data_IF_429721587040
#
_entry.id   IF_429721587040
#
_cell.length_a   1.000
_cell.length_b   1.000
_cell.length_c   1.000
_cell.angle_alpha   90.00
_cell.angle_beta   90.00
_cell.angle_gamma   90.00
#
_symmetry.space_group_name_H-M   'P 1'
#
loop_
_entity.id
_entity.type
_entity.pdbx_description
1 polymer ?
#
# COMPACT_ATOMS: atom_id res chain seq x y z
N UNK A 1 -8.49 17.81 13.43
CA UNK A 1 -7.64 17.67 12.64
C UNK A 1 -6.52 18.03 12.86
N UNK A 2 -5.56 17.48 13.79
CA UNK A 2 -3.80 17.17 13.15
C UNK A 2 -3.56 17.92 12.38
N UNK A 3 -3.21 19.22 11.70
CA UNK A 3 -2.35 19.29 10.77
C UNK A 3 -0.87 18.63 10.98
N UNK A 4 -0.37 17.89 9.87
CA UNK A 4 0.90 17.00 9.71
C UNK A 4 1.85 18.29 9.52
N UNK A 5 3.03 18.35 9.89
CA UNK A 5 4.29 19.11 9.71
C UNK A 5 4.46 19.34 8.50
N UNK A 6 4.81 20.59 7.62
CA UNK A 6 5.43 20.63 6.51
C UNK A 6 6.83 19.84 6.27
N UNK A 7 7.78 19.76 7.50
CA UNK A 7 8.31 18.62 7.51
C UNK A 7 8.13 17.27 7.24
N UNK A 8 7.43 16.79 6.91
CA UNK A 8 6.59 15.49 6.86
C UNK A 8 6.25 15.21 5.23
N UNK A 9 6.52 16.46 4.50
CA UNK A 9 6.09 16.44 3.16
C UNK A 9 6.09 15.47 2.25
N UNK A 10 7.43 15.23 2.24
CA UNK A 10 8.62 14.10 1.49
C UNK A 10 8.30 12.97 1.72
N UNK A 11 8.15 12.26 3.07
CA UNK A 11 7.41 10.65 3.57
C UNK A 11 6.00 10.81 3.06
N UNK A 12 5.37 11.65 3.28
CA UNK A 12 3.41 11.67 3.24
C UNK A 12 3.28 11.23 2.23
N UNK A 13 4.32 12.13 0.71
CA UNK A 13 4.20 11.62 -0.82
C UNK A 13 4.80 10.72 -1.31
N UNK A 14 5.97 10.01 -0.35
CA UNK A 14 6.38 8.86 -0.90
C UNK A 14 4.84 7.48 -0.39
N UNK A 15 4.48 7.95 1.11
CA UNK A 15 3.76 6.68 1.61
C UNK A 15 2.18 7.29 0.76
N UNK A 16 1.78 7.41 0.09
CA UNK A 16 0.74 8.10 -1.02
C UNK A 16 1.23 7.06 -2.23
N UNK A 17 2.31 7.52 -2.64
CA UNK A 17 2.86 6.93 -3.91
C UNK A 17 2.53 5.39 -3.57
N UNK A 18 3.69 4.42 -2.64
CA UNK A 18 3.48 3.55 -2.38
C UNK A 18 2.13 2.79 -1.80
N UNK A 19 0.79 3.33 -1.20
CA UNK A 19 -0.18 3.03 -1.48
C UNK A 19 -0.82 3.04 -3.00
N UNK A 20 -0.70 3.96 -3.62
CA UNK A 20 -1.40 3.96 -4.94
C UNK A 20 -0.48 2.81 -5.67
N UNK A 21 1.13 2.12 -5.97
CA UNK A 21 0.90 0.99 -6.37
C UNK A 21 1.12 -0.22 -5.96
N UNK A 22 1.22 -0.80 -4.08
CA UNK A 22 0.43 -1.48 -3.73
C UNK A 22 -1.31 -1.73 -4.49
N UNK A 23 -2.21 -0.54 -4.33
CA UNK A 23 -3.58 -0.79 -4.85
C UNK A 23 -3.38 -1.41 -6.08
N UNK A 24 -2.70 -0.54 -7.30
CA UNK A 24 -2.59 -0.82 -8.71
C UNK A 24 -2.10 -2.59 -8.72
N UNK A 25 -0.93 -2.88 -8.12
CA UNK A 25 -0.59 -4.57 -7.84
C UNK A 25 -1.92 -5.28 -7.80
N UNK A 26 -2.50 -4.71 -6.25
CA UNK A 26 -3.47 -5.90 -5.82
C UNK A 26 -5.01 -5.99 -6.88
N UNK A 27 -5.41 -5.11 -7.49
CA UNK A 27 -6.30 -4.77 -8.40
C UNK A 27 -6.01 -5.68 -9.29
N UNK A 28 -4.70 -5.17 -10.13
CA UNK A 28 -4.47 -6.57 -11.23
C UNK A 28 -4.41 -7.82 -11.24
N UNK A 29 -3.72 -8.08 -9.52
CA UNK A 29 -3.96 -9.63 -9.64
C UNK A 29 -5.32 -10.04 -8.85
N UNK A 30 -6.88 -9.13 -8.70
CA UNK A 30 -8.09 -9.26 -8.36
C UNK A 30 -8.29 -9.66 -10.03
N UNK A 31 -8.07 -8.92 -10.35
CA UNK A 31 -8.76 -9.12 -11.83
C UNK A 31 -7.83 -10.49 -12.72
N UNK A 32 -6.90 -10.93 -13.03
CA UNK A 32 -6.59 -11.63 -13.44
C UNK A 32 -6.96 -13.17 -12.55
N UNK A 33 -7.21 -13.31 -11.12
CA UNK A 33 -7.84 -13.95 -10.11
C UNK A 33 -8.91 -13.95 -10.76
N UNK A 34 -10.12 -13.42 -10.82
CA UNK A 34 -11.54 -13.39 -11.67
C UNK A 34 -11.26 -14.02 -12.96
N UNK A 35 -10.42 -13.64 -14.20
CA UNK A 35 -10.26 -13.93 -15.55
C UNK A 35 -10.05 -15.57 -15.27
N UNK A 36 -9.61 -15.86 -14.56
CA UNK A 36 -8.49 -17.44 -14.45
C UNK A 36 -9.10 -18.02 -13.43
N UNK A 37 -10.44 -17.57 -12.84
CA UNK A 37 -10.94 -18.61 -11.53
C UNK A 37 -11.58 -19.84 -12.06
N UNK A 38 -11.63 -20.10 -13.09
CA UNK A 38 -12.18 -21.72 -13.77
C UNK A 38 -11.07 -22.30 -14.27
N UNK A 39 -10.60 -21.73 -15.30
CA UNK A 39 -9.28 -22.27 -16.30
C UNK A 39 -8.84 -21.46 -16.80
N UNK A 40 -7.78 -21.98 -17.17
CA UNK A 40 -6.61 -21.10 -18.09
C UNK A 40 -5.37 -20.17 -17.35
N UNK A 41 -4.75 -20.06 -17.66
CA UNK A 41 -3.11 -19.25 -17.69
C UNK A 41 -3.12 -17.94 -17.77
N UNK A 42 -2.40 -16.62 -16.84
CA UNK A 42 -1.96 -15.51 -17.79
C UNK A 42 -1.25 -15.02 -18.50
N UNK A 43 -1.09 -15.15 -19.95
CA UNK A 43 -0.63 -14.52 -21.25
C UNK A 43 0.61 -14.40 -20.58
N UNK A 44 2.05 -14.37 -21.24
CA UNK A 44 3.01 -13.86 -21.13
C UNK A 44 3.14 -12.18 -20.82
N UNK A 45 2.14 -11.61 -21.41
CA UNK A 45 2.04 -10.21 -21.37
C UNK A 45 1.49 -9.90 -20.22
N UNK A 46 0.73 -10.66 -19.70
CA UNK A 46 -0.06 -10.76 -18.39
C UNK A 46 0.48 -10.21 -17.45
N UNK A 47 1.77 -11.51 -17.45
CA UNK A 47 2.73 -12.09 -16.37
C UNK A 47 3.52 -11.18 -16.05
N UNK A 48 4.00 -10.31 -17.56
CA UNK A 48 4.89 -9.40 -17.50
C UNK A 48 4.62 -8.08 -16.99
N UNK A 49 3.34 -7.85 -17.18
CA UNK A 49 2.83 -6.63 -16.73
C UNK A 49 2.46 -6.79 -14.95
N UNK A 50 2.21 -7.78 -14.32
CA UNK A 50 2.13 -7.94 -13.04
C UNK A 50 3.41 -8.09 -12.00
N UNK A 51 4.57 -8.48 -13.18
CA UNK A 51 6.14 -8.39 -12.50
C UNK A 51 6.25 -6.84 -12.24
N UNK A 52 6.17 -6.13 -13.38
CA UNK A 52 6.93 -4.71 -13.53
C UNK A 52 5.91 -3.87 -12.77
N UNK A 53 4.65 -4.02 -12.59
CA UNK A 53 3.72 -3.95 -10.70
C UNK A 53 4.27 -3.59 -9.90
N UNK A 54 4.69 -5.11 -9.36
CA UNK A 54 5.60 -5.24 -8.14
C UNK A 54 6.69 -4.64 -8.10
N UNK A 55 7.63 -4.65 -9.32
CA UNK A 55 8.84 -4.14 -9.41
C UNK A 55 8.48 -2.84 -9.10
N UNK A 56 7.51 -2.05 -9.27
CA UNK A 56 6.98 -0.45 -9.52
C UNK A 56 7.08 -0.47 -7.56
N UNK A 57 6.08 -1.24 -7.34
CA UNK A 57 5.91 -1.11 -5.68
C UNK A 57 6.62 -1.18 -4.89
N UNK A 58 8.10 -2.21 -5.32
CA UNK A 58 9.09 -2.38 -4.41
C UNK A 58 10.08 -0.83 -4.66
N UNK A 59 10.48 -0.27 -5.53
CA UNK A 59 10.40 0.91 -5.59
C UNK A 59 10.36 2.07 -5.22
N UNK A 60 8.87 2.14 -4.45
CA UNK A 60 8.12 2.82 -3.87
C UNK A 60 8.20 2.60 -2.64
N UNK A 61 8.51 1.27 -1.92
CA UNK A 61 8.93 0.98 -1.08
C UNK A 61 10.25 1.44 -0.43
N UNK A 62 10.83 1.10 -1.10
CA UNK A 62 12.27 1.66 -0.34
C UNK A 62 12.69 2.95 -0.90
N UNK A 63 11.84 4.13 -1.71
CA UNK A 63 11.44 5.60 -1.58
C UNK A 63 11.10 5.64 -0.51
N UNK A 64 10.11 5.51 -0.02
CA UNK A 64 9.46 5.46 1.53
C UNK A 64 9.89 5.50 2.25
N UNK A 65 11.03 3.98 2.62
CA UNK A 65 11.28 3.79 3.92
C UNK A 65 13.23 4.98 3.46
N UNK A 66 13.54 5.54 2.87
CA UNK A 66 14.16 6.48 2.39
C UNK A 66 13.69 7.87 3.06
N UNK A 67 12.93 8.37 2.64
CA UNK A 67 11.89 9.04 2.95
C UNK A 67 11.80 9.26 4.38
N UNK A 68 11.43 8.19 5.24
CA UNK A 68 10.68 7.86 6.49
C UNK A 68 12.23 8.11 7.09
N UNK A 69 13.28 7.82 6.83
CA UNK A 69 14.52 7.77 7.79
C UNK A 69 15.36 9.27 7.80
N UNK A 70 15.42 9.59 6.34
CA UNK A 70 15.20 11.18 6.65
C UNK A 70 14.55 12.55 7.31
N UNK A 71 13.36 11.82 7.35
CA UNK A 71 12.54 12.05 8.51
C UNK A 71 12.88 12.13 9.72
N UNK A 72 12.93 11.17 10.12
CA UNK A 72 13.08 10.71 11.57
C UNK A 72 14.94 11.42 11.56
N UNK A 73 15.65 11.45 10.95
CA UNK A 73 17.35 12.30 11.35
C UNK A 73 16.74 13.84 11.24
N UNK A 74 16.47 14.18 10.81
CA UNK A 74 15.79 16.05 10.48
C UNK A 74 14.70 16.09 11.68
N UNK A 75 13.74 15.22 11.72
CA UNK A 75 12.32 15.90 12.88
C UNK A 75 12.09 14.24 13.87
N UNK A 76 12.25 13.49 14.53
CA UNK A 76 11.84 12.75 15.69
C UNK A 76 10.40 12.60 15.88
N UNK A 77 10.15 14.29 15.86
CA UNK A 77 8.70 14.17 16.64
C UNK A 77 7.66 14.30 15.33
N UNK A 78 8.06 14.82 13.88
CA UNK A 78 7.21 14.99 13.00
C UNK A 78 7.14 13.81 12.39
N UNK A 79 8.52 12.76 12.44
CA UNK A 79 8.67 11.30 12.34
C UNK A 79 7.17 10.43 13.09
N UNK A 80 7.21 10.62 14.46
CA UNK A 80 6.28 9.96 15.33
C UNK A 80 5.04 10.32 14.89
N UNK A 81 4.65 11.55 14.40
CA UNK A 81 3.26 12.25 14.16
C UNK A 81 3.02 11.50 12.79
N UNK A 82 3.40 11.41 12.08
CA UNK A 82 3.21 11.09 10.70
C UNK A 82 2.98 9.29 10.71
N UNK A 83 4.14 8.70 11.16
CA UNK A 83 3.48 7.03 11.53
C UNK A 83 2.47 6.95 12.19
N UNK A 84 2.06 7.68 13.26
CA UNK A 84 0.98 7.61 14.27
C UNK A 84 -0.27 7.94 13.44
N UNK A 85 -0.48 8.93 12.43
CA UNK A 85 -0.92 9.29 11.34
C UNK A 85 -1.41 8.42 10.44
N UNK A 86 -0.59 7.27 9.57
CA UNK A 86 -0.59 6.40 8.88
C UNK A 86 -0.76 5.67 9.54
N UNK A 87 -0.48 4.83 10.45
CA UNK A 87 -1.45 3.58 11.35
C UNK A 87 -3.11 3.67 11.47
N UNK A 88 -2.91 5.06 12.02
CA UNK A 88 -4.55 5.51 12.12
C UNK A 88 -5.61 5.57 11.34
N UNK A 89 -4.70 5.87 9.72
CA UNK A 89 -5.50 5.74 8.47
C UNK A 89 -5.54 4.27 8.09
N UNK A 90 -4.91 3.49 7.93
CA UNK A 90 -4.07 2.45 7.60
C UNK A 90 -5.81 1.33 8.33
N UNK A 91 -5.91 1.30 9.60
CA UNK A 91 -6.50 0.68 10.31
C UNK A 91 -8.20 1.13 9.75
N UNK A 92 -8.41 2.76 9.71
CA UNK A 92 -9.30 3.23 9.22
C UNK A 92 -10.03 2.56 7.88
N UNK A 93 -8.95 2.24 7.29
CA UNK A 93 -8.86 1.30 5.57
C UNK A 93 -8.57 0.00 5.61
N UNK A 94 -8.72 -0.28 6.58
CA UNK A 94 -8.94 -2.22 6.73
C UNK A 94 -10.17 -2.11 6.77
N UNK A 95 -11.04 -3.11 5.98
CA UNK A 95 -11.90 -3.32 6.12
C UNK A 95 -12.60 -4.68 7.31
N UNK A 96 -13.08 -4.45 7.99
CA UNK A 96 -13.14 -5.09 8.86
C UNK A 96 -13.34 -6.31 8.44
N UNK A 97 -12.73 -7.76 8.17
CA UNK A 97 -12.72 -9.21 8.07
C UNK A 97 -14.09 -9.21 8.94
N UNK A 98 -15.38 -9.22 8.59
CA UNK A 98 -16.48 -9.88 8.87
C UNK A 98 -16.31 -10.85 9.81
N UNK A 99 -16.25 -11.59 10.99
CA UNK A 99 -16.65 -12.82 11.49
C UNK A 99 -17.45 -13.45 10.84
N UNK A 100 -17.18 -14.54 9.65
CA UNK A 100 -18.01 -15.92 9.44
C UNK A 100 -19.25 -16.09 10.19
N UNK A 101 -20.56 -15.65 9.69
CA UNK A 101 -21.85 -16.06 10.20
C UNK A 101 -22.19 -17.67 9.68
N UNK A 102 -21.61 -18.12 11.13
CA UNK A 102 -22.48 -19.40 11.55
C UNK A 102 -23.62 -19.87 11.39
N UNK A 103 -24.78 -20.01 10.61
CA UNK A 103 -25.75 -20.48 10.46
C UNK A 103 -26.00 -21.22 9.04
N UNK A 104 -25.58 -22.53 9.35
CA UNK A 104 -26.02 -23.91 8.52
C UNK A 104 -25.58 -25.39 9.68
N UNK A 105 -26.92 -25.21 10.25
CA UNK A 105 -27.70 -26.97 10.19
C UNK A 105 -28.91 -26.53 11.41
#
# INVERSE_FOLDING_TARGET
>A
MNRLPSTTFDAWQAYNAMATTKQRHLDYLQRLGARYSKYGEPTDEESSLLARLLEEHDAQVKAFLGAMNALRARDAQAHHELVSYITTLNELLTPEESPNNPQAH
#
